data_IF_157155366606
#
_entry.id   IF_157155366606
#
_cell.length_a   1.000
_cell.length_b   1.000
_cell.length_c   1.000
_cell.angle_alpha   90.00
_cell.angle_beta   90.00
_cell.angle_gamma   90.00
#
_symmetry.space_group_name_H-M   'P 1'
#
loop_
_entity.id
_entity.type
_entity.pdbx_description
1 polymer ?
#
# COMPACT_ATOMS: atom_id res chain seq x y z
N UNK A 1 -30.86 2.64 7.09
CA UNK A 1 -29.49 2.61 6.94
C UNK A 1 -29.04 3.62 6.68
N UNK A 2 -28.68 4.07 7.16
CA UNK A 2 -27.53 4.76 7.11
C UNK A 2 -26.63 3.97 6.44
N UNK A 3 -26.53 4.30 5.66
CA UNK A 3 -25.26 3.20 6.17
C UNK A 3 -23.67 4.55 5.49
N UNK A 4 -23.00 4.03 5.95
CA UNK A 4 -22.06 4.81 5.70
C UNK A 4 -21.49 5.67 4.26
N UNK A 5 -21.65 4.71 3.12
CA UNK A 5 -21.60 4.73 2.44
C UNK A 5 -22.09 5.95 1.61
N UNK A 6 -23.47 5.72 1.85
CA UNK A 6 -24.97 6.91 1.95
C UNK A 6 -24.40 8.67 2.15
N UNK A 7 -23.04 8.00 3.56
CA UNK A 7 -23.35 9.55 4.31
C UNK A 7 -21.44 10.39 3.48
N UNK A 8 -20.98 9.84 2.76
CA UNK A 8 -19.80 10.16 2.03
C UNK A 8 -19.98 10.72 0.83
N UNK A 9 -19.52 11.93 0.74
CA UNK A 9 -19.57 12.91 -0.46
C UNK A 9 -18.25 12.68 -1.10
N UNK A 10 -18.37 13.25 -2.85
CA UNK A 10 -17.27 12.97 -3.09
C UNK A 10 -15.94 13.69 -3.04
N UNK A 11 -14.89 13.82 -2.61
CA UNK A 11 -14.16 14.74 -1.70
C UNK A 11 -12.56 13.70 -2.96
N UNK A 12 -11.34 15.14 -2.36
CA UNK A 12 -10.28 14.67 -3.02
C UNK A 12 -9.03 15.15 -2.05
N UNK A 13 -8.04 14.56 -1.92
CA UNK A 13 -7.06 14.71 -1.10
C UNK A 13 -5.82 14.93 -1.84
N UNK A 14 -5.12 15.51 -1.47
CA UNK A 14 -3.12 16.09 -1.68
C UNK A 14 -3.05 15.20 -1.08
N UNK A 15 -2.64 14.04 -1.81
CA UNK A 15 -1.96 13.03 -1.82
C UNK A 15 -0.31 13.10 -0.57
N UNK A 16 0.43 13.84 -1.21
CA UNK A 16 1.86 14.16 -0.80
C UNK A 16 1.65 15.00 0.64
N UNK A 17 0.76 15.72 0.86
CA UNK A 17 0.91 16.16 2.30
C UNK A 17 -0.51 15.57 2.91
N UNK A 18 -0.77 14.40 3.03
CA UNK A 18 -1.70 13.63 3.73
C UNK A 18 -1.10 13.25 4.91
N UNK A 19 -1.92 13.44 6.26
CA UNK A 19 -1.92 13.28 7.44
C UNK A 19 -2.02 11.70 7.40
N UNK A 20 -1.27 10.23 8.06
CA UNK A 20 -1.02 9.28 7.77
C UNK A 20 -1.05 8.82 9.36
N UNK A 21 -2.05 7.87 9.74
CA UNK A 21 -1.47 7.00 11.27
C UNK A 21 -0.85 6.06 11.45
N UNK A 22 -0.11 5.72 12.44
CA UNK A 22 0.63 3.85 12.02
C UNK A 22 -0.33 2.90 12.22
N UNK A 23 0.24 2.03 11.19
CA UNK A 23 0.04 0.44 10.78
C UNK A 23 0.79 0.04 10.78
N UNK A 24 1.73 -0.75 12.10
CA UNK A 24 2.78 -1.59 12.61
C UNK A 24 2.53 -2.82 11.68
N UNK A 25 3.94 -3.13 10.93
CA UNK A 25 4.03 -4.31 10.19
C UNK A 25 4.36 -5.77 11.94
N UNK A 26 3.92 -6.75 11.13
CA UNK A 26 3.87 -7.61 11.91
C UNK A 26 5.78 -8.15 12.26
N UNK A 27 6.05 -8.10 13.11
CA UNK A 27 7.44 -8.11 13.36
C UNK A 27 8.16 -9.01 12.30
N UNK A 28 7.40 -10.48 12.23
CA UNK A 28 7.97 -11.33 10.95
C UNK A 28 8.07 -10.75 9.76
N UNK A 29 7.63 -9.77 9.56
CA UNK A 29 7.95 -9.51 7.52
C UNK A 29 8.97 -8.55 7.89
N UNK A 30 9.15 -8.29 8.92
CA UNK A 30 10.39 -7.05 8.89
C UNK A 30 12.09 -8.22 8.55
N UNK A 31 12.73 -8.58 7.30
CA UNK A 31 14.17 -9.19 7.04
C UNK A 31 15.23 -8.22 7.67
N UNK A 32 15.18 -6.68 7.54
CA UNK A 32 16.23 -5.93 8.04
C UNK A 32 16.08 -4.60 7.73
N UNK A 33 16.67 -3.78 8.65
CA UNK A 33 16.38 -2.41 8.94
C UNK A 33 15.62 -2.19 10.08
N UNK A 34 14.62 -0.94 10.17
CA UNK A 34 13.64 -0.69 11.06
C UNK A 34 12.63 0.12 10.47
N UNK A 35 11.73 -0.62 8.78
CA UNK A 35 10.85 -0.11 8.18
C UNK A 35 9.26 0.10 9.25
N UNK A 36 8.90 1.49 9.16
CA UNK A 36 7.94 2.06 9.77
C UNK A 36 6.50 1.99 8.57
N UNK A 37 5.78 1.54 8.88
CA UNK A 37 4.53 1.34 8.18
C UNK A 37 3.15 2.84 8.38
N UNK A 38 3.04 3.84 7.77
CA UNK A 38 1.62 4.65 8.15
C UNK A 38 0.66 4.62 7.00
N UNK A 39 -0.31 4.70 6.91
CA UNK A 39 -1.15 4.72 5.99
C UNK A 39 -3.02 5.56 6.66
N UNK A 40 -3.89 5.74 5.40
CA UNK A 40 -5.03 6.06 5.54
C UNK A 40 -6.16 5.38 4.61
N UNK A 41 -6.86 4.75 5.16
CA UNK A 41 -8.09 4.50 4.48
C UNK A 41 -8.81 5.66 3.85
N UNK A 42 -8.95 5.97 2.64
CA UNK A 42 -10.18 6.62 2.10
C UNK A 42 -11.12 6.52 1.92
N UNK A 43 -12.10 5.80 1.67
CA UNK A 43 -12.81 4.45 1.26
C UNK A 43 -12.59 3.23 1.92
N UNK A 44 -13.47 2.50 2.40
CA UNK A 44 -14.37 0.98 2.42
C UNK A 44 -15.50 0.48 1.90
N UNK A 45 -16.28 -0.21 0.78
CA UNK A 45 -16.95 -1.03 0.81
C UNK A 45 -17.96 -1.41 1.88
N UNK A 46 -19.22 -1.42 1.04
CA UNK A 46 -19.80 -2.04 2.77
C UNK A 46 -19.50 -3.22 3.22
N UNK A 47 -19.46 -4.10 2.06
CA UNK A 47 -18.67 -5.52 2.39
C UNK A 47 -17.55 -5.83 2.87
N UNK A 48 -16.58 -4.71 3.11
CA UNK A 48 -15.22 -4.20 3.74
C UNK A 48 -14.46 -5.14 2.63
N UNK A 49 -14.66 -5.71 1.82
CA UNK A 49 -13.70 -6.48 0.16
C UNK A 49 -12.66 -5.56 -0.03
N UNK A 50 -13.19 -4.44 -0.18
CA UNK A 50 -12.55 -3.17 -1.20
C UNK A 50 -12.10 -2.02 -0.04
N UNK A 51 -10.87 -1.80 -0.58
CA UNK A 51 -10.18 -0.25 0.41
C UNK A 51 -9.38 0.55 -0.91
N UNK A 52 -9.41 1.67 -0.29
CA UNK A 52 -8.59 2.79 -0.85
C UNK A 52 -8.04 3.81 -0.20
N UNK A 53 -6.89 4.07 -0.40
CA UNK A 53 -5.96 4.64 0.45
C UNK A 53 -5.10 5.10 0.16
N UNK A 54 -4.35 5.71 1.03
CA UNK A 54 -2.57 6.16 1.27
C UNK A 54 -2.05 5.06 1.97
N UNK A 55 -0.62 4.76 1.42
CA UNK A 55 0.19 4.08 2.07
C UNK A 55 1.59 4.86 2.13
N UNK A 56 2.75 4.15 3.03
CA UNK A 56 3.75 4.98 2.85
C UNK A 56 4.54 4.18 3.67
N UNK A 57 5.80 3.50 3.65
CA UNK A 57 6.74 2.54 4.35
C UNK A 57 8.54 3.78 3.86
N UNK A 58 9.09 3.79 5.80
CA UNK A 58 10.48 4.11 5.62
C UNK A 58 11.55 3.33 4.60
N UNK A 59 12.57 3.02 4.78
CA UNK A 59 13.46 2.16 4.30
C UNK A 59 13.79 0.98 4.88
N UNK A 60 13.95 0.02 4.23
CA UNK A 60 14.38 -1.38 5.05
C UNK A 60 13.65 -2.44 4.22
N UNK A 61 13.37 -3.78 4.41
CA UNK A 61 13.02 -4.85 3.57
C UNK A 61 12.57 -5.87 4.29
N UNK A 62 11.08 -5.71 3.93
CA UNK A 62 10.20 -6.71 4.33
C UNK A 62 9.70 -7.10 3.08
N UNK A 63 8.86 -8.51 4.03
CA UNK A 63 8.03 -9.44 3.12
C UNK A 63 6.91 -9.45 3.31
N UNK A 64 5.75 -9.82 2.24
CA UNK A 64 4.22 -9.60 2.14
C UNK A 64 4.30 -11.03 1.23
N UNK A 65 2.66 -11.23 1.43
CA UNK A 65 1.85 -11.96 1.03
C UNK A 65 1.00 -11.59 0.32
N UNK A 66 0.53 -10.75 -0.86
CA UNK A 66 -0.34 -9.89 -1.78
C UNK A 66 -1.71 -10.16 -1.54
N UNK A 67 -2.54 -8.97 -1.30
CA UNK A 67 -3.84 -9.17 -2.26
C UNK A 67 -4.33 -8.77 -3.23
N UNK A 68 -5.24 -8.55 -4.21
CA UNK A 68 -5.34 -7.99 -5.66
C UNK A 68 -5.36 -6.79 -5.05
N UNK A 69 -4.66 -6.02 -5.85
CA UNK A 69 -3.89 -4.38 -5.22
C UNK A 69 -3.59 -3.85 -6.93
N UNK A 70 -4.09 -2.71 -6.83
CA UNK A 70 -3.89 -1.60 -7.85
C UNK A 70 -2.83 -0.06 -7.08
N UNK A 71 -1.91 0.03 -7.30
CA UNK A 71 -1.19 1.51 -6.49
C UNK A 71 -0.03 2.31 -7.57
N UNK A 72 -0.49 3.38 -7.76
CA UNK A 72 0.49 4.05 -8.00
C UNK A 72 1.45 4.88 -7.23
N UNK A 73 2.87 4.76 -7.47
CA UNK A 73 3.95 5.68 -6.34
C UNK A 73 3.49 7.03 -6.92
N UNK A 74 3.79 7.82 -5.52
CA UNK A 74 3.89 8.89 -5.77
C UNK A 74 5.26 9.65 -5.05
N UNK A 75 5.95 9.16 -4.41
CA UNK A 75 7.23 9.47 -3.76
C UNK A 75 7.81 8.13 -3.49
N UNK A 76 9.46 8.05 -3.25
CA UNK A 76 10.16 6.89 -3.36
C UNK A 76 10.45 5.71 -3.97
N UNK A 77 10.99 5.04 -3.59
CA UNK A 77 11.65 4.06 -4.68
C UNK A 77 11.61 2.64 -3.81
N UNK A 78 11.68 1.47 -4.81
CA UNK A 78 11.48 0.61 -3.81
C UNK A 78 11.75 -0.53 -4.86
N UNK A 79 12.23 -1.81 -4.94
CA UNK A 79 12.50 -3.34 -5.87
C UNK A 79 11.79 -4.10 -4.76
N UNK A 80 10.78 -4.18 -5.46
CA UNK A 80 9.71 -5.34 -5.53
C UNK A 80 10.31 -6.71 -6.14
N UNK A 81 10.26 -7.81 -5.26
CA UNK A 81 10.73 -9.43 -5.94
C UNK A 81 9.78 -10.28 -5.46
N UNK A 82 9.21 -10.34 -7.04
CA UNK A 82 7.94 -11.59 -6.64
C UNK A 82 8.39 -13.01 -7.12
N UNK A 83 8.31 -13.83 -5.78
CA UNK A 83 8.45 -14.73 -5.64
C UNK A 83 8.16 -15.72 -6.90
N UNK A 84 8.90 -16.49 -7.36
CA UNK A 84 8.60 -17.07 -8.61
C UNK A 84 8.00 -16.25 -10.13
N UNK A 85 8.61 -14.87 -9.53
CA UNK A 85 8.21 -13.82 -10.92
C UNK A 85 9.02 -12.92 -11.24
N UNK A 86 9.09 -11.82 -11.20
CA UNK A 86 9.38 -10.46 -11.56
C UNK A 86 10.27 -9.51 -10.84
N UNK A 87 10.83 -8.94 -10.85
CA UNK A 87 11.39 -7.97 -10.14
C UNK A 87 11.18 -6.82 -10.49
N UNK A 88 10.36 -5.73 -10.13
CA UNK A 88 9.36 -5.12 -10.14
C UNK A 88 10.54 -3.71 -9.37
N UNK A 89 10.84 -2.86 -10.61
CA UNK A 89 11.54 -1.34 -9.73
C UNK A 89 10.60 -0.30 -9.92
N UNK A 90 10.21 0.19 -8.98
CA UNK A 90 9.48 1.31 -9.00
C UNK A 90 9.61 2.33 -8.07
N UNK A 91 8.67 3.62 -8.59
CA UNK A 91 9.49 5.29 -8.09
C UNK A 91 8.12 6.11 -9.03
N UNK A 92 7.96 7.06 -8.22
CA UNK A 92 7.03 8.15 -8.52
C UNK A 92 6.55 8.16 -9.94
N UNK A 93 4.94 7.95 -10.04
CA UNK A 93 4.31 8.16 -11.38
C UNK A 93 4.12 7.13 -11.79
N UNK A 94 5.01 5.47 -11.11
CA UNK A 94 4.36 3.98 -11.83
C UNK A 94 3.45 3.71 -11.06
N UNK A 95 2.93 2.99 -11.90
CA UNK A 95 1.77 1.79 -11.88
C UNK A 95 2.08 0.63 -11.62
N UNK A 96 1.70 0.07 -10.31
CA UNK A 96 2.02 -1.84 -9.86
C UNK A 96 0.43 -2.33 -9.75
N UNK A 97 0.38 -3.90 -10.62
CA UNK A 97 -0.52 -4.81 -10.51
C UNK A 97 0.05 -5.63 -9.75
N UNK A 98 -0.04 -5.90 -8.32
CA UNK A 98 -0.04 -6.86 -7.43
C UNK A 98 -1.42 -8.13 -7.43
N UNK A 99 -1.38 -9.34 -7.48
CA UNK A 99 -1.97 -10.37 -7.38
C UNK A 99 -2.18 -11.12 -6.21
N UNK A 100 -3.20 -11.10 -5.58
CA UNK A 100 -3.33 -12.25 -4.49
C UNK A 100 -2.86 -13.32 -4.44
N UNK A 101 -1.94 -13.83 -3.55
CA UNK A 101 -1.24 -14.70 -2.91
C UNK A 101 0.19 -14.79 -3.34
N UNK A 102 0.29 -13.82 -4.29
CA UNK A 102 2.04 -13.29 -4.62
C UNK A 102 2.84 -13.23 -3.30
N UNK A 103 3.91 -14.02 -3.00
CA UNK A 103 4.61 -13.48 -1.98
C UNK A 103 5.85 -12.43 -2.67
N UNK A 104 6.24 -11.14 -1.86
CA UNK A 104 6.64 -10.55 -2.58
C UNK A 104 8.20 -9.84 -1.37
N UNK A 105 9.02 -9.68 -2.20
CA UNK A 105 10.02 -9.02 -1.08
C UNK A 105 10.01 -7.54 -1.61
N UNK A 106 10.31 -6.51 -0.46
CA UNK A 106 10.07 -5.38 -0.73
C UNK A 106 11.16 -4.78 -0.24
N UNK A 107 12.27 -4.00 -1.21
CA UNK A 107 13.64 -3.42 -0.72
C UNK A 107 13.36 -1.98 -0.72
N UNK A 108 13.10 -1.23 0.37
CA UNK A 108 12.79 0.29 0.38
C UNK A 108 14.07 1.16 0.09
N UNK A 109 14.56 1.62 -0.73
CA UNK A 109 15.12 2.39 -0.85
C UNK A 109 15.05 4.11 -0.46
N UNK A 110 14.28 4.55 -0.65
CA UNK A 110 13.98 5.91 -0.65
C UNK A 110 11.87 5.77 0.44
N UNK A 111 11.71 6.55 1.66
CA UNK A 111 10.59 6.42 2.01
C UNK A 111 9.77 6.30 0.76
N UNK A 112 8.38 5.15 0.61
CA UNK A 112 7.76 5.14 -0.34
C UNK A 112 6.11 5.41 -0.15
N UNK A 113 5.36 6.25 -1.13
CA UNK A 113 4.43 6.65 -0.69
C UNK A 113 3.36 6.63 -1.72
N UNK A 114 2.30 5.65 -1.87
CA UNK A 114 1.33 5.22 -2.76
C UNK A 114 0.36 5.63 -2.10
N UNK A 115 -0.94 5.45 -3.66
CA UNK A 115 -2.13 5.30 -3.24
C UNK A 115 -2.53 4.11 -3.91
N UNK A 116 -3.22 3.69 -3.33
CA UNK A 116 -4.16 1.77 -4.10
C UNK A 116 -5.30 1.68 -3.88
N UNK A 117 -5.91 0.38 -4.81
CA UNK A 117 -7.22 -0.26 -4.67
C UNK A 117 -6.56 -1.27 -4.59
N UNK A 118 -6.88 -1.89 -3.16
CA UNK A 118 -7.47 -3.46 -2.61
C UNK A 118 -8.60 -4.25 -2.28
N UNK A 119 -8.37 -5.02 -3.27
CA UNK A 119 -9.61 -6.06 -3.12
C UNK A 119 -9.48 -7.15 -2.53
N UNK A 120 -10.17 -7.42 -1.24
CA UNK A 120 -9.83 -8.98 -0.59
C UNK A 120 -11.10 -9.63 -0.85
N UNK A 121 -10.34 -11.28 -0.80
CA UNK A 121 -11.13 -12.43 -1.22
C UNK A 121 -12.92 -12.38 -0.44
#
# INVERSE_FOLDING_TARGET
MTTNDQAVASFAVHIPDAELEAEPLDPEQIVSGTPEVTGKVLWESADGKQLRGIWQITPGVVTDTEANELFVVVSGRATVEVEGGDVLEIGPGDAAVLREGDRTTWTVHETLRKAYHITLP
#
